data_IF_526906389812
#
_entry.id   IF_526906389812
#
_cell.length_a   1.000
_cell.length_b   1.000
_cell.length_c   1.000
_cell.angle_alpha   90.00
_cell.angle_beta   90.00
_cell.angle_gamma   90.00
#
_symmetry.space_group_name_H-M   'P 1'
#
loop_
_entity.id
_entity.type
_entity.pdbx_description
1 polymer ?
#
# COMPACT_ATOMS: atom_id res chain seq x y z
N UNK A 1 -6.70 -24.16 18.29
CA UNK A 1 -6.24 -23.53 17.15
C UNK A 1 -6.33 -21.77 17.52
N UNK A 2 -5.11 -21.11 17.90
CA UNK A 2 -5.11 -19.89 17.98
C UNK A 2 -5.05 -19.19 16.71
N UNK A 3 -6.63 -18.13 16.84
CA UNK A 3 -6.87 -17.62 15.72
C UNK A 3 -5.94 -15.91 15.88
N UNK A 4 -4.87 -15.64 15.26
CA UNK A 4 -4.01 -14.58 15.57
C UNK A 4 -5.13 -13.60 15.32
N UNK A 5 -5.79 -13.00 16.79
CA UNK A 5 -6.43 -11.55 16.49
C UNK A 5 -5.29 -10.70 15.66
N UNK A 6 -6.34 -10.07 14.69
CA UNK A 6 -6.06 -9.56 13.45
C UNK A 6 -5.66 -7.92 14.17
N UNK A 7 -4.02 -7.74 14.50
CA UNK A 7 -4.08 -6.63 15.38
C UNK A 7 -4.12 -5.46 14.76
N UNK A 8 -5.27 -4.79 15.60
CA UNK A 8 -5.96 -3.12 14.84
C UNK A 8 -4.93 -2.44 14.50
N UNK A 9 -5.68 -1.68 13.56
CA UNK A 9 -4.56 -0.80 13.00
C UNK A 9 -4.36 0.00 14.39
N UNK A 10 -5.07 0.47 15.45
CA UNK A 10 -4.39 1.13 16.75
C UNK A 10 -3.41 0.71 17.05
N UNK A 11 -3.21 -0.73 17.39
CA UNK A 11 -2.51 -1.58 17.94
C UNK A 11 -0.71 -1.17 17.17
N UNK A 12 -0.88 -1.33 15.75
CA UNK A 12 -0.16 -1.10 14.83
C UNK A 12 0.92 0.41 14.46
N UNK A 13 -0.05 1.27 15.34
CA UNK A 13 0.33 2.94 15.02
C UNK A 13 1.29 3.08 16.51
N UNK A 14 0.46 2.44 17.58
CA UNK A 14 0.69 2.28 19.35
C UNK A 14 2.24 1.87 19.27
N UNK A 15 2.73 0.84 18.04
CA UNK A 15 4.10 -0.19 17.56
C UNK A 15 4.88 0.75 17.08
N UNK A 16 4.19 1.25 16.04
CA UNK A 16 5.23 2.26 15.07
C UNK A 16 5.34 3.81 15.97
N UNK A 17 4.84 4.29 16.83
CA UNK A 17 5.18 5.40 17.42
C UNK A 17 6.04 4.71 18.81
N UNK A 18 5.89 3.65 19.01
CA UNK A 18 7.24 3.15 20.36
C UNK A 18 7.99 2.71 19.55
N UNK A 19 8.77 3.02 17.87
CA UNK A 19 9.69 2.85 17.34
C UNK A 19 10.42 1.42 16.96
N UNK A 20 9.37 0.81 17.32
CA UNK A 20 8.78 -1.12 16.70
C UNK A 20 8.97 -1.24 15.71
N UNK A 21 9.48 -2.21 14.68
CA UNK A 21 9.71 -2.33 13.46
C UNK A 21 8.83 -3.10 13.02
N UNK A 22 7.96 -2.73 12.08
CA UNK A 22 6.50 -3.66 11.53
C UNK A 22 6.63 -3.80 10.48
N UNK A 23 6.71 -4.57 9.74
CA UNK A 23 6.87 -5.18 8.35
C UNK A 23 5.55 -4.38 7.82
N UNK A 24 6.09 -4.54 6.41
CA UNK A 24 5.11 -3.63 5.38
C UNK A 24 3.72 -4.42 5.14
N UNK A 25 3.95 -6.04 5.20
CA UNK A 25 2.74 -6.57 5.34
C UNK A 25 2.07 -6.77 6.11
N UNK A 26 2.37 -6.44 7.65
CA UNK A 26 1.66 -6.29 8.54
C UNK A 26 0.66 -4.85 8.36
N UNK A 27 1.64 -3.95 8.25
CA UNK A 27 1.07 -2.13 8.71
C UNK A 27 0.32 -2.01 7.41
N UNK A 28 0.81 -1.96 6.17
CA UNK A 28 0.02 -1.89 5.13
C UNK A 28 -1.32 -2.64 4.78
N UNK A 29 -1.51 -3.63 5.19
CA UNK A 29 -2.89 -4.28 5.27
C UNK A 29 -4.18 -3.23 4.93
N UNK A 30 -4.04 -1.71 6.24
CA UNK A 30 -5.15 -1.23 6.01
C UNK A 30 -5.12 0.36 5.11
N UNK A 31 -6.05 0.44 4.48
CA UNK A 31 -6.02 1.20 3.56
C UNK A 31 -5.41 3.09 3.99
N UNK A 32 -6.52 2.81 5.27
CA UNK A 32 -5.73 4.09 5.75
C UNK A 32 -4.49 4.56 6.11
N UNK A 33 -3.42 3.85 6.30
CA UNK A 33 -1.96 3.70 6.72
C UNK A 33 -1.18 3.31 5.21
N UNK A 34 -1.85 2.76 4.15
CA UNK A 34 -1.51 3.30 2.92
C UNK A 34 -1.54 4.59 2.29
N UNK A 35 -2.58 4.80 2.54
CA UNK A 35 -2.93 6.09 2.31
C UNK A 35 -2.13 7.20 2.95
N UNK A 36 -1.67 7.44 4.06
CA UNK A 36 -1.26 8.33 4.92
C UNK A 36 0.70 8.16 4.42
N UNK A 37 1.13 7.32 3.22
CA UNK A 37 2.49 7.27 2.91
C UNK A 37 2.53 7.99 1.52
N UNK A 38 1.24 8.31 1.07
CA UNK A 38 1.20 9.31 0.32
C UNK A 38 1.41 10.85 0.23
N UNK A 39 1.39 11.02 1.47
CA UNK A 39 2.08 12.66 1.82
C UNK A 39 3.23 13.36 1.59
N UNK A 40 3.66 12.54 0.51
CA UNK A 40 5.27 13.01 -0.25
C UNK A 40 5.11 12.53 -1.33
N UNK A 41 3.87 12.18 -2.12
CA UNK A 41 4.04 11.74 -3.58
C UNK A 41 3.62 13.16 -4.11
N UNK A 42 4.42 13.01 -5.45
CA UNK A 42 4.56 14.00 -6.25
C UNK A 42 2.85 15.10 -6.31
N UNK A 43 2.86 16.17 -6.54
CA UNK A 43 1.73 16.65 -6.59
C UNK A 43 0.99 16.74 -8.19
N UNK A 44 2.05 16.71 -8.87
CA UNK A 44 1.35 16.61 -10.57
C UNK A 44 0.94 14.66 -10.93
N UNK A 45 0.70 14.26 -9.79
CA UNK A 45 0.98 12.83 -10.25
C UNK A 45 -0.25 12.22 -9.69
N UNK A 46 -1.14 11.57 -10.53
CA UNK A 46 -2.19 10.42 -10.40
C UNK A 46 -2.21 9.99 -9.40
N UNK A 47 -3.71 10.11 -9.09
CA UNK A 47 -4.31 8.31 -8.50
C UNK A 47 -3.89 8.93 -7.04
N UNK A 48 -3.26 9.44 -6.10
CA UNK A 48 -2.98 8.61 -4.84
C UNK A 48 -4.25 7.77 -3.84
N UNK A 49 -5.42 8.42 -3.90
CA UNK A 49 -6.67 7.74 -2.98
C UNK A 49 -6.85 6.46 -4.09
N UNK A 50 -6.74 5.89 -5.37
CA UNK A 50 -7.07 4.70 -6.02
C UNK A 50 -5.79 3.89 -5.71
N UNK A 51 -4.57 4.50 -5.89
CA UNK A 51 -3.50 3.65 -5.91
C UNK A 51 -3.47 3.34 -4.89
N UNK A 52 -4.08 3.45 -3.38
CA UNK A 52 -4.04 3.09 -1.95
C UNK A 52 -4.91 1.56 -2.10
N UNK A 53 -6.25 2.13 -2.37
CA UNK A 53 -7.68 1.66 -2.70
C UNK A 53 -7.01 -0.03 -3.69
N UNK A 54 -5.99 0.20 -4.14
CA UNK A 54 -5.34 -1.10 -5.19
C UNK A 54 -4.37 -1.52 -4.38
N UNK A 55 -3.98 -1.46 -3.24
CA UNK A 55 -3.34 -2.59 -1.94
C UNK A 55 -1.78 -1.81 -2.42
N UNK A 56 -1.68 -0.76 -3.00
CA UNK A 56 -0.64 0.05 -2.79
C UNK A 56 -0.13 0.84 -1.70
N UNK A 57 1.26 1.11 -1.46
CA UNK A 57 1.80 1.82 -0.61
C UNK A 57 3.07 3.18 -1.56
N UNK A 58 3.12 4.19 -1.13
CA UNK A 58 4.25 4.89 -1.80
C UNK A 58 5.31 4.68 -1.21
N UNK A 59 6.54 4.37 -1.73
CA UNK A 59 7.83 3.95 -1.35
C UNK A 59 8.79 4.92 -1.33
N UNK A 60 8.67 5.99 -1.67
CA UNK A 60 9.61 7.79 -2.01
C UNK A 60 11.05 7.50 -3.40
N UNK A 61 9.91 6.61 -3.83
CA UNK A 61 10.59 6.79 -5.49
C UNK A 61 9.66 7.52 -6.95
N UNK A 62 10.11 8.84 -7.38
CA UNK A 62 8.95 9.30 -8.03
C UNK A 62 7.16 8.99 -8.01
N UNK A 63 6.93 8.36 -8.57
CA UNK A 63 5.66 7.51 -8.90
C UNK A 63 5.12 6.48 -8.60
N UNK A 64 6.65 5.60 -8.30
CA UNK A 64 6.44 4.15 -7.72
C UNK A 64 6.07 3.80 -6.52
N UNK A 65 4.93 2.59 -6.58
CA UNK A 65 4.10 2.60 -5.31
C UNK A 65 4.56 0.72 -5.25
N UNK A 66 4.27 0.06 -4.05
CA UNK A 66 4.19 -1.00 -3.92
C UNK A 66 3.28 -1.65 -3.22
N UNK A 67 2.53 -3.11 -3.63
CA UNK A 67 1.74 -3.98 -3.08
C UNK A 67 2.50 -4.48 -1.88
N UNK A 68 1.22 -4.15 -0.47
CA UNK A 68 1.87 -4.50 0.40
C UNK A 68 1.88 -6.62 0.58
N UNK A 69 0.99 -6.64 -0.42
CA UNK A 69 0.87 -8.18 -0.34
C UNK A 69 1.55 -9.03 -1.21
N UNK A 70 2.07 -8.66 -2.36
CA UNK A 70 2.82 -9.45 -3.71
C UNK A 70 3.68 -8.77 -3.80
N UNK A 71 3.91 -7.47 -3.30
CA UNK A 71 5.47 -6.87 -3.08
C UNK A 71 5.65 -6.18 -4.95
N UNK A 72 4.89 -6.59 -5.67
CA UNK A 72 4.71 -5.68 -6.92
C UNK A 72 5.01 -4.78 -6.89
N UNK A 73 6.14 -3.78 -7.44
CA UNK A 73 6.26 -2.44 -8.06
C UNK A 73 5.72 -1.83 -9.00
N UNK A 74 5.32 -0.81 -9.13
CA UNK A 74 4.51 -0.18 -10.30
C UNK A 74 4.96 1.49 -10.55
N UNK A 75 5.37 1.91 -11.19
CA UNK A 75 5.63 3.13 -11.63
C UNK A 75 5.27 3.67 -13.11
N UNK A 76 5.85 5.19 -13.46
CA UNK A 76 5.43 5.51 -14.80
C UNK A 76 3.89 5.51 -14.72
N UNK A 77 2.94 6.34 -14.24
CA UNK A 77 1.61 6.43 -14.22
C UNK A 77 1.27 6.97 -15.03
N UNK A 78 0.44 6.84 -16.55
CA UNK A 78 -0.12 7.82 -17.21
C UNK A 78 -1.81 7.72 -17.09
N UNK A 79 -2.18 9.14 -16.94
CA UNK A 79 -3.52 9.19 -16.81
C UNK A 79 -4.70 8.61 -17.14
N UNK A 80 -4.85 7.78 -17.89
CA UNK A 80 -5.61 6.83 -19.08
C UNK A 80 -5.31 5.49 -17.99
N UNK A 81 -3.95 5.41 -17.33
CA UNK A 81 -4.35 3.61 -16.45
C UNK A 81 -5.64 3.71 -15.67
N UNK A 82 -5.72 2.41 -14.89
CA UNK A 82 -6.79 2.37 -13.66
C UNK A 82 -5.53 1.35 -12.81
N UNK A 83 -5.45 1.83 -11.38
CA UNK A 83 -4.32 1.29 -10.99
C UNK A 83 -4.63 -0.01 -10.39
N UNK A 84 -6.20 -0.70 -9.91
CA UNK A 84 -6.44 -2.01 -9.85
C UNK A 84 -5.96 -2.87 -11.09
N UNK A 85 -6.89 -2.58 -12.28
CA UNK A 85 -6.03 -2.87 -13.14
C UNK A 85 -4.95 -3.85 -13.44
N UNK A 86 -4.08 -2.29 -13.45
CA UNK A 86 -2.72 -2.72 -13.89
C UNK A 86 -2.18 -3.50 -12.96
N UNK A 87 -2.99 -3.66 -11.58
CA UNK A 87 -2.26 -4.42 -10.34
C UNK A 87 -2.65 -5.85 -10.49
N UNK A 88 -4.12 -6.42 -11.39
CA UNK A 88 -4.98 -7.48 -11.85
C UNK A 88 -3.71 -8.01 -12.94
N UNK A 89 -3.24 -6.92 -14.11
CA UNK A 89 -2.75 -7.24 -15.07
C UNK A 89 -0.80 -8.36 -14.47
N UNK A 90 -0.32 -7.49 -13.52
CA UNK A 90 0.83 -7.56 -13.38
C UNK A 90 1.56 -8.59 -12.14
N UNK A 91 0.30 -8.63 -11.60
CA UNK A 91 0.35 -9.56 -10.25
C UNK A 91 -0.78 -10.22 -10.10
N UNK A 92 -1.86 -10.76 -11.02
CA UNK A 92 -2.55 -11.58 -10.98
C UNK A 92 -2.92 -12.81 -10.33
N UNK A 93 -1.87 -12.96 -9.55
CA UNK A 93 -1.99 -14.10 -7.89
C UNK A 93 -1.61 -13.90 -6.84
N UNK A 94 -2.16 -12.11 -6.89
CA UNK A 94 -1.60 -11.56 -5.43
C UNK A 94 -3.03 -11.85 -4.49
N UNK A 95 -2.87 -12.15 -3.42
CA UNK A 95 -4.03 -12.15 -2.81
C UNK A 95 -4.54 -11.28 -2.16
N UNK A 96 -4.19 -10.10 -2.70
CA UNK A 96 -4.98 -8.80 -2.26
C UNK A 96 -6.31 -8.69 -3.25
N UNK A 97 -6.42 -9.22 -4.65
CA UNK A 97 -7.09 -8.98 -5.70
C UNK A 97 -8.65 -9.97 -5.15
#
# INVERSE_FOLDING_TARGET
MAVPVLESVTTIIDQLANGISVSAKVSMRYETLRLCTFRNYPINKPFRIKLAKAGFYYASNDDEVICYCCAKRVGNWRESEHPMNAHRLMAPNCSYL
#
